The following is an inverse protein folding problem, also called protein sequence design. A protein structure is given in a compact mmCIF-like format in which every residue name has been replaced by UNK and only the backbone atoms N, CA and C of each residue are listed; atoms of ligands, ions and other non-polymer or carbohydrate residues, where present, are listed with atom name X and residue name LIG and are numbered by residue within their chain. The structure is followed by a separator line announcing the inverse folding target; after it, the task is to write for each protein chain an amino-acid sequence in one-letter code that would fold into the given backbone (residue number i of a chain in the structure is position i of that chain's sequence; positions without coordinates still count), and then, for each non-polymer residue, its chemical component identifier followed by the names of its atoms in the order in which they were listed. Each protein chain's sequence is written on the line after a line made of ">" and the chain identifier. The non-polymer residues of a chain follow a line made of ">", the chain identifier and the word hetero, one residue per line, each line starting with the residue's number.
data_IF_771233673208
#
_entry.id   IF_771233673208
#
_cell.length_a   1.000
_cell.length_b   1.000
_cell.length_c   1.000
_cell.angle_alpha   90.00
_cell.angle_beta   90.00
_cell.angle_gamma   90.00
#
_symmetry.space_group_name_H-M   'P 1'
#
loop_
_entity.id
_entity.type
_entity.pdbx_description
1 polymer ?
#
# COMPACT_ATOMS: atom_id res chain seq x y z
N UNK A 1 -13.97 -3.99 -3.58
CA UNK A 1 -13.07 -4.99 -3.31
C UNK A 1 -12.13 -3.94 -2.63
N UNK A 2 -11.32 -5.32 -2.11
CA UNK A 2 -10.23 -4.63 -0.52
C UNK A 2 -9.06 -4.00 -1.81
N UNK A 3 -8.85 -4.71 -3.03
CA UNK A 3 -7.59 -4.23 -3.32
C UNK A 3 -7.81 -2.49 -3.82
N UNK A 4 -9.12 -2.25 -4.07
CA UNK A 4 -9.57 -0.66 -4.72
C UNK A 4 -9.41 0.01 -3.50
N UNK A 5 -9.67 -0.06 -2.27
CA UNK A 5 -9.72 0.43 -1.40
C UNK A 5 -8.14 0.76 -0.68
N UNK A 6 -7.64 -0.15 -0.84
CA UNK A 6 -6.02 0.05 -0.48
C UNK A 6 -5.17 0.63 -1.56
N UNK A 7 -5.71 0.28 -2.60
CA UNK A 7 -5.16 1.36 -3.94
C UNK A 7 -5.70 2.91 -3.67
N UNK A 8 -6.81 3.20 -3.21
CA UNK A 8 -7.02 4.52 -3.05
C UNK A 8 -6.39 5.16 -1.68
N UNK A 9 -6.07 4.37 -0.79
CA UNK A 9 -4.91 4.51 -0.06
C UNK A 9 -3.73 5.01 -0.05
N UNK A 10 -2.94 4.21 -0.77
CA UNK A 10 -1.86 4.38 -1.51
C UNK A 10 -1.80 5.79 -2.28
N UNK A 11 -2.65 6.18 -3.01
CA UNK A 11 -2.50 7.37 -3.60
C UNK A 11 -2.90 8.38 -2.58
N UNK A 12 -3.98 8.37 -2.12
CA UNK A 12 -4.04 9.49 -1.23
C UNK A 12 -2.62 9.64 -0.35
N UNK A 13 -1.75 8.58 0.16
CA UNK A 13 -0.33 8.78 0.31
C UNK A 13 0.68 9.03 -0.71
N UNK A 14 0.24 9.47 -1.87
CA UNK A 14 1.01 9.73 -3.12
C UNK A 14 2.30 8.60 -3.45
N UNK A 15 1.22 7.14 -3.38
CA UNK A 15 2.39 6.54 -4.05
C UNK A 15 1.15 5.76 -4.93
N UNK A 16 2.12 5.57 -6.28
CA UNK A 16 1.29 5.68 -7.15
C UNK A 16 1.69 4.29 -8.21
N UNK A 17 2.97 3.64 -7.61
CA UNK A 17 3.40 2.56 -8.20
C UNK A 17 4.45 1.85 -7.14
N UNK A 18 4.51 0.32 -7.12
CA UNK A 18 4.89 -0.54 -6.52
C UNK A 18 6.21 -0.21 -6.40
N UNK A 19 6.98 -0.95 -5.27
CA UNK A 19 8.31 0.13 -5.22
C UNK A 19 9.45 -0.78 -6.06
N UNK A 20 9.07 -1.41 -7.13
CA UNK A 20 9.57 -2.44 -8.31
C UNK A 20 9.18 -1.85 -9.36
N UNK A 21 8.30 -0.62 -9.05
CA UNK A 21 7.84 -0.13 -10.72
C UNK A 21 7.21 -0.38 -11.33
N UNK A 22 5.85 -1.06 -10.72
CA UNK A 22 4.96 -2.24 -11.65
C UNK A 22 3.44 -1.20 -10.54
N UNK A 23 2.51 -1.59 -11.49
CA UNK A 23 1.53 -0.41 -11.19
C UNK A 23 1.22 -1.37 -9.94
N UNK A 24 0.40 -0.17 -9.08
CA UNK A 24 -0.50 -0.92 -7.89
C UNK A 24 -0.95 -1.74 -7.83
N UNK A 25 -1.77 -2.01 -9.06
CA UNK A 25 -2.59 -3.20 -9.38
C UNK A 25 -1.97 -4.62 -9.63
N UNK A 26 -1.32 -4.18 -10.06
CA UNK A 26 -0.10 -5.75 -10.27
C UNK A 26 0.35 -6.27 -8.77
N UNK A 27 -0.03 -5.62 -8.09
CA UNK A 27 0.28 -6.09 -6.32
C UNK A 27 -0.95 -6.55 -5.98
N UNK A 28 -0.24 -7.82 -4.58
CA UNK A 28 -0.70 -8.34 -4.29
C UNK A 28 -1.57 -7.69 -2.87
N UNK A 29 -2.83 -7.80 -2.54
CA UNK A 29 -3.41 -7.03 -0.84
C UNK A 29 -2.27 -7.05 0.00
N UNK A 30 -1.49 -8.36 0.43
CA UNK A 30 -0.57 -8.38 1.27
C UNK A 30 0.68 -6.87 0.96
N UNK A 31 0.83 -6.86 -0.51
CA UNK A 31 1.98 -5.71 -0.48
C UNK A 31 1.81 -4.44 -0.34
N UNK A 32 0.46 -4.31 -0.97
CA UNK A 32 -0.57 -2.94 -0.61
C UNK A 32 -0.27 -2.55 0.45
N UNK A 33 -0.78 -3.82 1.47
CA UNK A 33 -0.91 -3.65 2.70
C UNK A 33 0.60 -2.85 3.58
N UNK A 34 1.67 -3.89 2.97
CA UNK A 34 2.86 -3.98 3.63
C UNK A 34 3.19 -1.86 3.43
N UNK A 35 2.76 -1.78 2.14
CA UNK A 35 3.34 -0.41 2.12
C UNK A 35 2.19 0.93 2.29
N UNK A 36 1.23 0.56 3.11
CA UNK A 36 0.87 1.11 4.08
C UNK A 36 0.93 1.38 5.12
N UNK A 37 1.72 0.40 5.72
CA UNK A 37 1.86 -0.10 7.56
C UNK A 37 3.49 0.07 7.48
N UNK A 38 4.03 -0.05 6.23
CA UNK A 38 5.55 0.19 6.66
C UNK A 38 6.25 1.77 6.53
N UNK A 39 5.30 2.33 6.25
CA UNK A 39 5.78 3.73 6.34
C UNK A 39 6.10 4.68 7.73
N UNK A 40 6.53 3.57 8.43
CA UNK A 40 6.60 3.98 10.00
C UNK A 40 5.38 3.88 10.91
N UNK A 41 5.07 3.14 10.80
CA UNK A 41 3.99 2.72 11.74
C UNK A 41 3.96 2.01 12.64
N UNK A 42 4.52 1.39 13.10
CA UNK A 42 4.30 0.93 13.83
C UNK A 42 4.22 0.47 14.82
N UNK A 43 3.78 0.89 15.04
CA UNK A 43 3.41 0.12 15.68
C UNK A 43 3.06 0.32 16.55
N UNK A 44 2.75 -0.10 16.23
CA UNK A 44 2.24 -0.08 17.32
C UNK A 44 2.31 -0.52 17.86
N UNK A 45 1.67 -0.62 18.34
CA UNK A 45 1.52 -0.88 19.14
C UNK A 45 0.61 -1.21 19.73
N UNK A 46 0.96 -0.99 20.17
CA UNK A 46 0.30 -1.00 21.19
C UNK A 46 0.31 -0.98 21.21
#
# INVERSE_FOLDING_TARGET
>A
MEQDVLINKLIDNHIYKLPDGRDLFEGSIEELVGLLKGDGENERSD
#
